data_IF_342844707706
#
_entry.id   IF_342844707706
#
_cell.length_a   1.000
_cell.length_b   1.000
_cell.length_c   1.000
_cell.angle_alpha   90.00
_cell.angle_beta   90.00
_cell.angle_gamma   90.00
#
_symmetry.space_group_name_H-M   'P 1'
#
loop_
_entity.id
_entity.type
_entity.pdbx_description
1 polymer ?
#
# COMPACT_ATOMS: atom_id res chain seq x y z
N UNK A 1 -12.51 -8.76 18.15
CA UNK A 1 -13.26 -7.53 18.01
C UNK A 1 -12.60 -6.80 16.50
N UNK A 2 -12.79 -6.93 14.74
CA UNK A 2 -12.28 -6.28 13.74
C UNK A 2 -13.02 -6.02 12.71
N UNK A 3 -14.12 -6.68 12.30
CA UNK A 3 -14.77 -6.74 11.10
C UNK A 3 -15.83 -5.23 11.03
N UNK A 4 -16.43 -4.79 11.58
CA UNK A 4 -16.41 -3.03 11.46
C UNK A 4 -15.90 -2.40 11.30
N UNK A 5 -14.77 -2.13 11.95
CA UNK A 5 -13.35 -1.35 11.59
C UNK A 5 -12.67 -1.64 10.46
N UNK A 6 -12.48 -2.83 9.76
CA UNK A 6 -12.59 -2.96 8.04
C UNK A 6 -13.51 -2.54 7.23
N UNK A 7 -14.67 -2.87 7.06
CA UNK A 7 -15.99 -2.73 6.48
C UNK A 7 -15.90 -1.42 6.63
N UNK A 8 -16.04 -0.41 7.57
CA UNK A 8 -16.01 1.27 7.44
C UNK A 8 -14.76 1.37 6.71
N UNK A 9 -13.34 1.08 6.74
CA UNK A 9 -12.36 1.44 6.37
C UNK A 9 -12.72 1.47 4.57
N UNK A 10 -13.12 0.22 4.25
CA UNK A 10 -13.41 0.35 3.21
C UNK A 10 -14.67 0.84 2.47
N UNK A 11 -15.45 0.95 3.02
CA UNK A 11 -16.63 2.16 2.31
C UNK A 11 -15.88 3.17 2.46
N UNK A 12 -15.62 4.02 3.19
CA UNK A 12 -14.81 5.47 2.78
C UNK A 12 -13.39 5.42 1.92
N UNK A 13 -12.91 4.50 1.70
CA UNK A 13 -11.90 4.41 0.34
C UNK A 13 -12.74 4.39 -0.68
N UNK A 14 -14.30 3.57 -1.03
CA UNK A 14 -14.96 3.56 -1.92
C UNK A 14 -15.72 5.47 -2.18
N UNK A 15 -15.74 5.54 -0.87
CA UNK A 15 -16.58 7.24 -1.44
C UNK A 15 -15.83 7.88 -1.89
N UNK A 16 -14.52 7.91 -1.22
CA UNK A 16 -13.62 9.22 -1.38
C UNK A 16 -12.55 8.84 -2.83
N UNK A 17 -13.36 7.73 -3.67
CA UNK A 17 -12.97 7.12 -4.89
C UNK A 17 -13.88 7.74 -5.42
N UNK A 18 -14.87 7.72 -5.66
CA UNK A 18 -16.20 8.08 -6.07
C UNK A 18 -16.30 9.41 -6.35
N UNK A 19 -16.29 10.04 -5.42
CA UNK A 19 -16.05 11.52 -5.27
C UNK A 19 -15.00 12.41 -6.29
N UNK A 20 -14.30 11.18 -6.34
CA UNK A 20 -12.88 11.89 -7.43
C UNK A 20 -11.88 12.20 -6.46
N UNK A 21 -11.89 12.61 -5.00
CA UNK A 21 -11.11 13.13 -4.03
C UNK A 21 -9.46 12.33 -4.26
N UNK A 22 -9.39 11.30 -4.79
CA UNK A 22 -8.35 10.28 -4.96
C UNK A 22 -8.48 9.59 -6.23
N UNK A 23 -7.55 9.71 -6.73
CA UNK A 23 -7.06 8.34 -7.79
C UNK A 23 -6.64 7.20 -7.48
N UNK A 24 -6.64 5.60 -8.17
CA UNK A 24 -6.62 4.62 -7.98
C UNK A 24 -5.48 4.54 -9.78
N UNK A 25 -4.42 4.65 -9.38
CA UNK A 25 -3.47 4.44 -10.38
C UNK A 25 -2.55 3.64 -10.45
N UNK A 26 -2.54 2.44 -11.45
CA UNK A 26 -1.76 1.11 -11.10
C UNK A 26 -0.25 1.78 -11.25
N UNK A 27 0.77 0.97 -10.32
CA UNK A 27 2.24 1.78 -10.26
C UNK A 27 3.33 0.27 -10.65
N UNK A 28 3.51 -0.33 -10.97
CA UNK A 28 4.52 -0.98 -11.57
C UNK A 28 5.70 -1.08 -10.00
N UNK A 29 5.85 -2.45 -9.44
CA UNK A 29 6.74 -2.73 -8.49
C UNK A 29 8.30 -1.86 -8.77
N UNK A 30 8.74 -2.24 -10.52
CA UNK A 30 10.29 -1.39 -10.11
C UNK A 30 10.04 0.03 -10.23
N UNK A 31 8.81 0.70 -10.29
CA UNK A 31 8.45 1.95 -10.46
C UNK A 31 8.21 2.48 -8.77
N UNK A 32 7.89 1.67 -7.81
CA UNK A 32 7.16 1.81 -6.78
C UNK A 32 8.20 2.77 -5.72
N UNK A 33 8.65 4.01 -5.79
CA UNK A 33 9.76 4.01 -4.94
C UNK A 33 9.63 3.65 -3.15
N UNK A 34 8.20 3.86 -2.81
CA UNK A 34 7.98 3.69 -1.46
C UNK A 34 8.01 1.92 -1.24
N UNK A 35 8.45 0.88 -2.10
CA UNK A 35 9.45 -0.42 -2.10
C UNK A 35 10.69 -0.05 -1.15
N UNK A 36 11.08 0.95 -1.18
CA UNK A 36 12.81 0.86 -0.13
C UNK A 36 12.15 1.02 1.01
N UNK A 37 11.22 1.62 1.42
CA UNK A 37 10.59 1.82 3.06
C UNK A 37 9.67 0.44 3.32
N UNK A 38 8.86 0.08 2.37
CA UNK A 38 7.91 -0.76 2.55
C UNK A 38 8.61 -2.79 2.36
N UNK A 39 9.65 -3.08 1.70
CA UNK A 39 10.50 -4.08 1.20
C UNK A 39 11.29 -4.33 2.46
N UNK A 40 11.10 -5.60 2.91
CA UNK A 40 12.33 -5.68 3.50
C UNK A 40 13.85 -6.37 2.19
N UNK A 41 14.72 -5.43 2.99
CA UNK A 41 15.90 -5.66 2.48
C UNK A 41 16.17 -7.08 1.75
N UNK A 42 16.44 -7.26 0.69
CA UNK A 42 16.72 -8.72 0.17
C UNK A 42 18.03 -9.36 1.07
N UNK A 43 17.26 -10.88 1.43
CA UNK A 43 18.56 -11.59 1.92
C UNK A 43 19.69 -12.15 1.41
N UNK A 44 20.74 -11.74 1.36
CA UNK A 44 21.87 -12.40 1.11
C UNK A 44 22.91 -10.90 0.34
N UNK A 45 22.43 -9.75 0.42
CA UNK A 45 23.59 -8.31 0.08
C UNK A 45 24.34 -8.04 1.43
N UNK A 46 23.81 -8.43 2.25
CA UNK A 46 23.87 -7.66 3.70
C UNK A 46 24.94 -9.15 4.15
N UNK A 47 25.03 -10.03 4.33
CA UNK A 47 25.75 -11.31 5.08
C UNK A 47 27.20 -11.36 5.35
N UNK A 48 27.83 -10.07 4.60
CA UNK A 48 29.13 -9.85 4.67
C UNK A 48 29.63 -8.56 5.60
N UNK A 49 28.97 -8.85 6.73
CA UNK A 49 30.07 -8.20 8.35
C UNK A 49 29.77 -9.53 9.10
#
# INVERSE_FOLDING_TARGET
MTTKHIDMKFHYIQEVLQDGIIELVYCPTDLMTADIFTKPLPQGQFEAH
#
